data_IF_157286836168
#
_entry.id   IF_157286836168
#
_cell.length_a   1.000
_cell.length_b   1.000
_cell.length_c   1.000
_cell.angle_alpha   90.00
_cell.angle_beta   90.00
_cell.angle_gamma   90.00
#
_symmetry.space_group_name_H-M   'P 1'
#
loop_
_entity.id
_entity.type
_entity.pdbx_description
1 polymer ?
#
# COMPACT_ATOMS: atom_id res chain seq x y z
N UNK A 1 -25.65 33.04 24.00
CA UNK A 1 -25.77 31.68 24.09
C UNK A 1 -26.58 31.46 25.05
N UNK A 2 -27.05 30.05 25.11
CA UNK A 2 -27.87 29.29 25.92
C UNK A 2 -29.21 28.67 25.83
N UNK A 3 -29.05 27.03 25.01
CA UNK A 3 -29.34 26.44 26.03
C UNK A 3 -28.83 25.13 25.73
N UNK A 4 -28.23 24.37 26.37
CA UNK A 4 -27.78 23.32 26.50
C UNK A 4 -27.61 21.93 25.44
N UNK A 5 -28.39 22.48 24.31
CA UNK A 5 -28.32 21.48 23.20
C UNK A 5 -27.72 21.11 22.28
N UNK A 6 -26.96 20.53 21.85
CA UNK A 6 -26.07 20.36 20.76
C UNK A 6 -26.44 20.58 19.59
N UNK A 7 -25.44 21.46 18.90
CA UNK A 7 -26.25 22.69 17.38
C UNK A 7 -26.51 21.49 16.57
N UNK A 8 -26.30 20.13 16.32
CA UNK A 8 -25.78 19.21 15.62
C UNK A 8 -25.92 18.15 16.54
N UNK A 9 -26.69 17.12 15.63
CA UNK A 9 -26.41 15.47 15.75
C UNK A 9 -24.97 15.14 15.35
N UNK A 10 -24.24 15.23 16.63
CA UNK A 10 -22.94 14.07 16.05
C UNK A 10 -22.64 12.83 16.28
N UNK A 11 -21.90 11.69 15.99
CA UNK A 11 -21.77 10.67 16.53
C UNK A 11 -21.22 10.27 17.60
N UNK A 12 -21.64 9.05 18.54
CA UNK A 12 -20.79 8.97 20.11
C UNK A 12 -19.33 9.25 20.31
N UNK A 13 -18.31 8.73 18.60
CA UNK A 13 -16.81 9.05 18.80
C UNK A 13 -16.82 10.02 18.76
N UNK A 14 -17.53 10.88 17.26
CA UNK A 14 -17.18 12.85 18.00
C UNK A 14 -17.57 13.23 18.95
N UNK A 15 -18.11 12.89 19.66
CA UNK A 15 -18.36 13.83 21.08
C UNK A 15 -17.41 13.62 21.48
N UNK A 16 -16.99 11.70 22.07
CA UNK A 16 -15.91 11.44 22.82
C UNK A 16 -14.90 12.29 22.18
N UNK A 17 -14.38 12.18 21.04
CA UNK A 17 -13.22 12.88 20.49
C UNK A 17 -12.90 14.16 20.62
N UNK A 18 -13.59 14.94 20.75
CA UNK A 18 -14.03 16.60 20.81
C UNK A 18 -14.26 16.83 22.52
N UNK A 19 -14.23 15.73 23.63
CA UNK A 19 -14.53 16.44 24.68
C UNK A 19 -12.98 16.04 25.46
N UNK A 20 -12.01 14.56 24.80
CA UNK A 20 -10.58 14.36 24.88
C UNK A 20 -9.90 15.30 25.00
N UNK A 21 -9.82 15.66 23.22
CA UNK A 21 -8.96 16.84 22.91
C UNK A 21 -8.87 18.23 23.31
N UNK A 22 -10.35 18.80 24.16
CA UNK A 22 -10.60 19.58 24.63
C UNK A 22 -9.63 19.67 25.84
N UNK A 23 -9.94 18.32 26.94
CA UNK A 23 -8.70 18.18 27.73
C UNK A 23 -7.53 17.78 27.88
N UNK A 24 -7.31 17.63 26.63
CA UNK A 24 -5.40 17.86 26.30
C UNK A 24 -5.01 18.70 25.91
N UNK A 25 -5.91 19.71 25.65
CA UNK A 25 -5.85 21.49 25.17
C UNK A 25 -5.52 21.87 26.99
N UNK A 26 -6.10 21.80 27.88
CA UNK A 26 -5.84 22.06 28.94
C UNK A 26 -5.19 21.10 30.52
N UNK A 27 -4.44 20.44 29.13
CA UNK A 27 -3.86 19.62 30.28
C UNK A 27 -2.17 19.98 30.51
N UNK A 28 -1.89 20.25 32.40
CA UNK A 28 -1.00 20.91 32.75
C UNK A 28 0.87 19.81 31.79
N UNK A 29 1.32 20.39 31.34
CA UNK A 29 2.45 19.77 30.92
C UNK A 29 3.39 18.79 31.67
N UNK A 30 3.21 18.67 32.97
CA UNK A 30 3.81 17.39 33.40
C UNK A 30 3.62 16.14 32.88
N UNK A 31 2.13 16.38 33.32
CA UNK A 31 1.10 14.82 32.75
C UNK A 31 1.72 14.32 31.31
N UNK A 32 2.04 15.36 30.30
CA UNK A 32 2.39 15.33 28.95
C UNK A 32 3.15 14.02 28.55
N UNK A 33 4.61 13.39 29.50
CA UNK A 33 4.71 11.89 29.40
C UNK A 33 3.74 10.78 29.46
N UNK A 34 3.39 10.76 30.58
CA UNK A 34 2.11 10.19 30.91
C UNK A 34 1.15 9.82 29.96
N UNK A 35 0.30 11.09 29.21
CA UNK A 35 -0.73 10.99 28.18
C UNK A 35 0.06 10.46 27.09
N UNK A 36 1.53 10.61 26.67
CA UNK A 36 1.91 10.47 25.50
C UNK A 36 2.19 8.27 25.20
N UNK A 37 2.47 7.84 26.67
CA UNK A 37 2.14 6.48 27.11
C UNK A 37 0.83 5.91 26.62
N UNK A 38 0.07 6.31 27.43
CA UNK A 38 -1.72 6.02 27.18
C UNK A 38 -1.92 6.05 25.51
N UNK A 39 -1.41 7.22 24.90
CA UNK A 39 -1.79 7.34 23.54
C UNK A 39 -1.33 6.05 22.13
N UNK A 40 -0.03 5.65 22.90
CA UNK A 40 0.73 4.48 22.17
C UNK A 40 0.27 3.29 22.88
N UNK A 41 -0.21 3.38 24.10
CA UNK A 41 -0.94 1.81 24.75
C UNK A 41 -2.37 1.70 24.34
N UNK A 42 -2.72 2.59 23.92
CA UNK A 42 -4.08 2.86 23.17
C UNK A 42 -4.28 2.59 21.62
N UNK A 43 -3.35 3.16 20.88
CA UNK A 43 -3.02 2.84 19.59
C UNK A 43 -2.56 1.60 19.11
N UNK A 44 -1.75 0.78 19.89
CA UNK A 44 -0.79 -0.50 19.93
C UNK A 44 -1.99 -1.63 20.43
N UNK A 45 -3.68 -1.06 21.23
CA UNK A 45 -4.50 -2.21 21.32
C UNK A 45 -5.31 -3.06 20.29
N UNK A 46 -5.77 -4.00 20.62
CA UNK A 46 -6.80 -4.75 19.36
C UNK A 46 -8.05 -4.18 18.71
N UNK A 47 -8.82 -3.67 20.04
CA UNK A 47 -9.66 -2.98 19.86
C UNK A 47 -9.70 -1.36 18.32
N UNK A 48 -10.10 -1.76 17.81
CA UNK A 48 -9.81 -0.37 16.45
C UNK A 48 -10.74 0.39 17.01
N UNK A 49 -12.01 0.63 17.89
CA UNK A 49 -12.45 1.86 17.48
C UNK A 49 -11.39 2.85 19.19
N UNK A 50 -11.20 1.97 19.96
CA UNK A 50 -10.23 2.57 21.02
C UNK A 50 -8.86 3.53 20.28
N UNK A 51 -8.39 2.57 19.29
CA UNK A 51 -7.06 2.46 18.50
C UNK A 51 -7.43 4.20 17.34
N UNK A 52 -8.56 3.89 17.12
CA UNK A 52 -8.94 5.12 16.23
C UNK A 52 -9.05 6.10 17.23
N UNK A 53 -10.08 6.44 18.24
CA UNK A 53 -10.22 7.87 18.84
C UNK A 53 -8.34 7.93 19.36
N UNK A 54 -7.68 6.85 19.77
CA UNK A 54 -6.35 7.60 20.08
C UNK A 54 -5.59 8.36 19.00
N UNK A 55 -5.83 7.41 17.86
CA UNK A 55 -4.94 8.27 16.45
C UNK A 55 -5.62 9.60 16.57
N UNK A 56 -6.78 9.74 16.49
CA UNK A 56 -7.33 10.63 16.59
C UNK A 56 -7.05 12.32 17.61
N UNK A 57 -7.11 11.59 18.55
CA UNK A 57 -6.68 12.43 19.71
C UNK A 57 -5.14 12.62 19.90
N UNK A 58 -4.37 11.76 19.27
CA UNK A 58 -3.31 11.91 18.77
C UNK A 58 -2.73 13.08 17.64
N UNK A 59 -3.47 12.91 16.39
CA UNK A 59 -3.27 13.70 15.66
C UNK A 59 -3.82 15.67 15.86
N UNK A 60 -4.78 15.36 16.94
CA UNK A 60 -4.75 16.73 17.59
C UNK A 60 -3.68 17.32 18.24
N UNK A 61 -3.24 16.52 18.91
CA UNK A 61 -2.14 16.95 19.93
C UNK A 61 -1.19 17.38 18.81
N UNK A 62 -0.80 16.76 17.68
CA UNK A 62 0.36 17.40 16.94
C UNK A 62 0.19 18.35 16.29
N UNK A 63 -1.03 18.44 15.90
CA UNK A 63 -2.02 19.88 15.50
C UNK A 63 -2.01 21.31 16.17
N UNK A 64 -2.47 20.76 17.52
CA UNK A 64 -2.54 21.68 18.79
C UNK A 64 -0.98 22.37 19.46
N UNK A 65 0.01 21.29 19.18
CA UNK A 65 1.56 21.68 19.38
C UNK A 65 1.95 22.08 18.42
N UNK A 66 3.59 22.47 18.66
CA UNK A 66 4.27 22.82 17.90
C UNK A 66 4.67 21.92 16.79
N UNK A 67 5.63 22.36 15.49
CA UNK A 67 5.79 21.62 14.35
C UNK A 67 7.07 20.82 14.69
N UNK A 68 7.74 20.80 15.54
CA UNK A 68 8.94 19.67 16.50
C UNK A 68 8.28 18.92 17.11
N UNK A 69 6.93 18.95 18.27
CA UNK A 69 6.51 18.25 18.90
C UNK A 69 5.92 16.79 17.36
N UNK A 70 5.48 17.64 16.40
CA UNK A 70 4.95 17.25 15.43
C UNK A 70 5.90 15.99 14.82
N UNK A 71 6.99 16.72 14.54
CA UNK A 71 8.01 15.51 13.51
C UNK A 71 8.63 14.47 15.30
N UNK A 72 8.24 15.27 15.91
CA UNK A 72 9.05 14.36 17.18
C UNK A 72 8.33 12.91 17.19
N UNK A 73 6.97 12.83 17.26
CA UNK A 73 5.89 11.75 17.37
C UNK A 73 6.22 11.02 16.30
N UNK A 74 5.85 11.55 14.74
CA UNK A 74 6.05 11.01 13.62
C UNK A 74 7.26 9.79 13.52
N UNK A 75 8.68 10.85 13.91
CA UNK A 75 10.03 9.61 14.45
C UNK A 75 9.84 8.38 14.99
N UNK A 76 9.08 9.17 16.17
CA UNK A 76 8.77 8.00 17.17
C UNK A 76 7.67 6.71 16.59
N UNK A 77 6.78 7.47 15.99
CA UNK A 77 5.79 5.86 15.29
C UNK A 77 6.61 5.52 14.32
N UNK A 78 7.44 6.03 13.09
CA UNK A 78 7.97 5.38 12.38
C UNK A 78 9.30 4.74 12.67
N UNK A 79 9.68 4.97 13.50
CA UNK A 79 10.57 3.93 14.35
C UNK A 79 9.43 2.58 15.16
N UNK A 80 8.51 2.57 15.29
CA UNK A 80 7.93 1.50 15.85
C UNK A 80 7.47 0.98 14.72
N UNK A 81 6.96 1.51 13.46
CA UNK A 81 6.65 1.09 12.44
C UNK A 81 7.70 0.06 11.74
N UNK A 82 8.76 0.91 11.78
CA UNK A 82 9.69 -0.07 11.20
C UNK A 82 10.43 -1.17 12.47
N UNK A 83 10.17 -1.17 13.45
CA UNK A 83 10.46 -2.33 14.83
C UNK A 83 9.44 -3.22 14.44
N UNK A 84 8.39 -2.86 13.64
CA UNK A 84 7.26 -4.41 13.88
C UNK A 84 7.79 -5.33 12.71
N UNK A 85 7.89 -6.52 12.87
CA UNK A 85 8.43 -7.30 11.70
C UNK A 85 7.60 -8.00 10.86
N UNK A 86 6.12 -8.33 11.35
CA UNK A 86 5.00 -8.70 10.83
C UNK A 86 3.76 -7.97 10.22
N UNK A 87 3.09 -8.12 9.18
CA UNK A 87 1.97 -7.74 9.41
C UNK A 87 0.67 -8.04 10.43
N UNK A 88 0.59 -7.48 11.29
CA UNK A 88 -0.72 -7.56 12.60
C UNK A 88 -1.39 -6.20 12.49
N UNK A 89 -2.60 -6.24 13.74
CA UNK A 89 -3.54 -5.09 13.53
C UNK A 89 -2.39 -3.93 14.32
N UNK A 90 -1.51 -3.74 15.11
CA UNK A 90 -0.47 -2.92 15.58
C UNK A 90 0.57 -2.74 14.44
N UNK A 91 0.24 -3.18 13.33
CA UNK A 91 1.25 -2.11 12.08
C UNK A 91 0.37 -1.37 11.70
N UNK A 92 -1.04 -1.97 11.41
CA UNK A 92 -1.92 -1.55 10.74
C UNK A 92 -2.54 -0.14 11.74
N UNK A 93 -2.73 -0.12 12.79
CA UNK A 93 -3.23 1.53 13.79
C UNK A 93 -2.01 2.21 13.70
N UNK A 94 -0.27 1.95 13.89
CA UNK A 94 0.51 2.60 13.27
C UNK A 94 0.42 3.38 12.13
N UNK A 95 0.12 2.08 11.24
CA UNK A 95 0.54 2.70 9.49
C UNK A 95 -0.32 3.84 9.46
N UNK A 96 -1.62 3.67 9.94
CA UNK A 96 -3.00 4.74 10.05
C UNK A 96 -2.90 5.67 10.35
N UNK A 97 -2.03 5.54 11.95
CA UNK A 97 -1.36 7.07 12.41
C UNK A 97 0.16 7.84 11.16
N UNK A 98 0.49 7.03 11.14
CA UNK A 98 1.97 7.73 10.84
C UNK A 98 1.26 8.32 9.13
N UNK A 99 0.25 7.74 8.37
CA UNK A 99 0.05 8.12 7.43
C UNK A 99 -0.62 9.99 7.61
N UNK A 100 -1.62 9.68 8.51
CA UNK A 100 -2.27 11.15 9.58
C UNK A 100 -1.74 12.03 9.14
N UNK A 101 -0.28 11.76 10.54
CA UNK A 101 0.65 12.59 11.04
C UNK A 101 1.47 13.40 9.78
N UNK A 102 1.76 12.63 8.65
CA UNK A 102 2.99 12.87 7.64
C UNK A 102 2.14 13.90 7.03
N UNK A 103 1.15 14.25 7.28
CA UNK A 103 0.10 15.40 6.28
C UNK A 103 0.21 16.64 7.21
N UNK A 104 0.75 16.53 8.84
CA UNK A 104 0.90 18.13 8.92
C UNK A 104 2.33 18.41 8.96
N UNK A 105 3.34 17.73 8.42
CA UNK A 105 4.28 18.07 8.31
C UNK A 105 4.38 19.39 7.05
N UNK A 106 5.48 19.91 8.02
CA UNK A 106 5.82 21.41 6.96
C UNK A 106 6.77 20.47 5.71
N UNK A 107 7.41 21.15 4.86
CA UNK A 107 8.25 20.75 3.36
C UNK A 107 9.82 20.46 4.09
N UNK A 108 10.14 21.36 5.52
CA UNK A 108 11.61 21.23 5.98
C UNK A 108 11.37 20.16 6.72
N UNK A 109 10.35 19.44 8.01
CA UNK A 109 10.29 18.34 8.57
C UNK A 109 10.22 17.19 7.73
N UNK A 110 9.88 17.01 6.22
CA UNK A 110 9.65 16.12 5.53
C UNK A 110 11.10 15.60 5.06
N UNK A 111 11.94 16.58 4.84
CA UNK A 111 12.89 16.19 4.53
C UNK A 111 13.77 15.56 5.71
N UNK A 112 13.62 15.99 7.01
CA UNK A 112 14.02 15.39 8.07
C UNK A 112 13.64 13.85 8.25
N UNK A 113 12.33 13.55 7.92
CA UNK A 113 11.88 12.31 8.09
C UNK A 113 12.98 10.96 6.63
N UNK A 114 12.99 11.42 6.01
CA UNK A 114 13.63 11.38 4.74
C UNK A 114 15.07 11.51 5.20
N UNK A 115 15.46 12.04 5.82
CA UNK A 115 16.89 12.28 6.81
C UNK A 115 17.57 10.94 7.48
N UNK A 116 16.40 10.47 8.36
CA UNK A 116 16.26 9.87 9.63
C UNK A 116 15.63 8.19 8.70
N UNK A 117 14.93 8.53 8.18
CA UNK A 117 14.73 7.18 7.29
C UNK A 117 14.59 6.95 5.87
N UNK A 118 16.12 7.13 5.49
CA UNK A 118 16.44 7.06 3.77
C UNK A 118 15.75 5.78 3.37
N UNK A 119 14.62 5.98 1.96
CA UNK A 119 14.31 5.41 1.12
C UNK A 119 15.40 4.25 0.50
N UNK A 120 16.12 4.98 0.05
CA UNK A 120 17.54 3.81 -0.44
C UNK A 120 17.96 2.94 0.46
N UNK A 121 17.76 2.34 1.59
CA UNK A 121 17.79 1.37 2.58
C UNK A 121 16.46 0.75 2.84
N UNK A 122 16.80 -0.57 2.75
CA UNK A 122 15.93 -1.69 2.55
C UNK A 122 15.47 -2.14 4.06
N UNK A 123 15.89 -1.63 5.05
CA UNK A 123 15.12 -1.35 6.39
C UNK A 123 14.01 -0.54 6.61
N UNK A 124 14.37 0.31 5.84
CA UNK A 124 13.15 1.84 5.96
C UNK A 124 12.12 1.52 5.44
N UNK A 125 12.15 0.40 4.27
CA UNK A 125 11.10 0.36 3.43
C UNK A 125 9.44 0.28 4.32
N UNK A 126 9.20 -0.32 4.98
CA UNK A 126 8.06 -0.80 5.93
C UNK A 126 7.42 0.54 6.20
N UNK A 127 8.49 1.67 6.84
CA UNK A 127 7.91 3.33 6.64
C UNK A 127 6.82 3.57 5.59
N UNK A 128 8.19 4.03 4.71
CA UNK A 128 7.46 4.09 3.27
C UNK A 128 6.31 3.58 2.63
N UNK A 129 5.85 2.04 3.09
CA UNK A 129 4.56 1.58 3.02
C UNK A 129 3.73 2.15 3.57
N UNK A 130 3.50 3.18 4.27
CA UNK A 130 2.63 3.93 5.44
C UNK A 130 2.32 4.90 5.20
N UNK A 131 3.67 5.50 4.49
CA UNK A 131 3.04 6.78 4.33
C UNK A 131 2.77 7.65 2.45
N UNK A 132 1.74 8.07 2.36
CA UNK A 132 0.66 8.74 1.34
C UNK A 132 2.19 9.70 0.43
N UNK A 133 2.43 9.05 -0.32
CA UNK A 133 3.74 10.06 -1.23
C UNK A 133 3.03 11.72 -1.76
N UNK A 134 1.59 11.51 -1.99
CA UNK A 134 0.61 12.66 -2.30
C UNK A 134 0.82 13.87 -1.44
N UNK A 135 0.70 13.26 0.10
CA UNK A 135 1.00 14.15 1.50
C UNK A 135 2.59 14.77 1.34
N UNK A 136 3.58 14.93 1.02
CA UNK A 136 4.57 15.22 0.43
C UNK A 136 4.52 16.52 -0.29
N UNK A 137 5.48 17.40 0.20
CA UNK A 137 5.74 18.20 -1.25
C UNK A 137 6.53 17.90 -2.29
N UNK A 138 6.64 18.28 -3.65
CA UNK A 138 6.90 17.90 -4.86
C UNK A 138 7.95 17.41 -4.81
N UNK A 139 9.49 18.19 -4.12
CA UNK A 139 10.85 17.92 -3.96
C UNK A 139 11.14 16.86 -3.94
N UNK A 140 10.38 16.77 -2.06
CA UNK A 140 10.74 15.60 -1.43
C UNK A 140 9.90 14.18 -1.89
N UNK A 141 8.47 14.59 -2.77
CA UNK A 141 7.95 13.60 -3.37
C UNK A 141 8.92 12.64 -3.90
N UNK A 142 9.66 13.57 -5.36
CA UNK A 142 10.49 12.88 -6.40
C UNK A 142 11.66 12.59 -5.48
N UNK A 143 12.22 13.34 -4.91
CA UNK A 143 12.98 12.28 -4.20
C UNK A 143 12.88 10.91 -3.79
N UNK A 144 12.01 10.90 -2.55
CA UNK A 144 11.21 9.72 -2.53
C UNK A 144 11.36 8.44 -3.27
N UNK A 145 10.88 8.92 -4.22
CA UNK A 145 10.48 7.96 -5.43
C UNK A 145 11.42 7.73 -6.43
N UNK A 146 12.73 8.53 -6.74
CA UNK A 146 13.62 8.31 -7.21
C UNK A 146 14.33 7.26 -6.78
N UNK A 147 14.85 7.41 -4.95
CA UNK A 147 15.16 6.78 -4.07
C UNK A 147 14.84 5.01 -4.60
N UNK A 148 13.45 4.91 -4.36
CA UNK A 148 12.87 4.03 -4.32
C UNK A 148 13.39 3.10 -5.62
N UNK A 149 13.01 4.12 -6.65
CA UNK A 149 12.84 3.06 -8.25
C UNK A 149 14.48 2.59 -8.24
N UNK A 150 15.57 3.43 -7.72
CA UNK A 150 16.86 3.26 -7.53
C UNK A 150 17.11 1.74 -6.74
N UNK A 151 16.97 1.74 -5.58
CA UNK A 151 17.45 0.28 -4.75
C UNK A 151 16.03 -1.11 -5.45
N UNK A 152 15.00 -0.48 -5.80
CA UNK A 152 14.35 -1.85 -6.84
C UNK A 152 15.37 -2.02 -7.92
N UNK A 153 15.79 -1.08 -9.00
CA UNK A 153 16.30 -1.49 -9.79
C UNK A 153 17.67 -2.19 -9.65
N UNK A 154 18.52 -1.86 -8.56
CA UNK A 154 19.58 -2.31 -7.78
C UNK A 154 19.55 -3.91 -7.34
N UNK A 155 18.25 -3.93 -6.19
CA UNK A 155 17.79 -4.89 -6.20
C UNK A 155 17.76 -6.13 -6.93
N UNK A 156 16.77 -5.80 -8.49
CA UNK A 156 16.41 -6.70 -9.43
C UNK A 156 17.62 -6.97 -10.21
N UNK A 157 18.83 -6.14 -10.64
CA UNK A 157 19.92 -6.17 -10.77
C UNK A 157 20.86 -7.78 -10.26
N UNK A 158 21.24 -6.74 -8.56
CA UNK A 158 21.79 -8.08 -7.85
C UNK A 158 21.21 -9.81 -7.98
N UNK A 159 19.65 -9.78 -8.03
CA UNK A 159 18.93 -10.82 -7.86
C UNK A 159 19.19 -11.65 -9.54
N UNK A 160 19.52 -11.03 -10.41
CA UNK A 160 19.66 -11.54 -11.69
C UNK A 160 20.68 -11.64 -12.00
N UNK A 161 21.85 -11.10 -11.45
CA UNK A 161 23.39 -11.32 -11.54
C UNK A 161 24.04 -12.70 -10.64
N UNK A 162 23.03 -12.56 -9.25
CA UNK A 162 22.63 -13.93 -8.45
C UNK A 162 22.58 -14.87 -8.90
N UNK A 163 21.49 -15.19 -10.28
CA UNK A 163 21.20 -16.22 -10.89
C UNK A 163 19.54 -16.74 -10.51
N UNK A 164 18.96 -15.60 -9.60
CA UNK A 164 17.16 -15.46 -9.76
C UNK A 164 17.10 -16.80 -8.76
N UNK A 165 18.23 -16.81 -7.62
CA UNK A 165 17.78 -17.54 -6.02
C UNK A 165 16.21 -17.47 -5.99
N UNK A 166 15.96 -18.49 -5.26
CA UNK A 166 13.96 -18.09 -4.97
C UNK A 166 14.31 -17.79 -3.24
N UNK A 167 15.56 -18.15 -3.02
CA UNK A 167 16.20 -17.31 -1.26
C UNK A 167 16.12 -15.63 -1.38
N UNK A 168 16.10 -15.17 -1.95
CA UNK A 168 16.08 -14.05 -2.42
C UNK A 168 14.87 -12.93 -2.91
N UNK A 169 13.76 -14.09 -3.19
CA UNK A 169 12.63 -13.20 -3.06
C UNK A 169 11.89 -12.46 -2.09
N UNK A 170 11.84 -12.63 -0.63
CA UNK A 170 11.48 -11.84 0.07
C UNK A 170 12.19 -10.01 -0.11
N UNK A 171 13.56 -10.39 -0.43
CA UNK A 171 13.87 -8.51 -0.66
C UNK A 171 13.45 -7.87 -2.33
N UNK A 172 13.00 -9.27 -2.75
CA UNK A 172 12.54 -8.53 -3.92
C UNK A 172 11.22 -8.02 -3.75
N UNK A 173 9.69 -9.14 -3.02
CA UNK A 173 9.02 -8.52 -2.57
C UNK A 173 8.69 -7.20 -2.22
N UNK A 174 9.62 -7.16 -1.12
CA UNK A 174 9.42 -5.77 -0.12
C UNK A 174 9.68 -4.45 -0.98
N UNK A 175 10.89 -4.58 -2.33
CA UNK A 175 11.10 -3.74 -3.03
C UNK A 175 9.88 -3.27 -4.18
N UNK A 176 9.18 -4.45 -4.61
CA UNK A 176 8.19 -4.30 -5.40
C UNK A 176 6.97 -4.09 -4.88
N UNK A 177 6.89 -4.04 -3.44
CA UNK A 177 5.99 -3.31 -2.38
C UNK A 177 5.88 -2.22 -2.67
N UNK A 178 7.22 -1.35 -2.49
CA UNK A 178 7.38 -0.05 -2.13
C UNK A 178 7.28 0.84 -3.94
N UNK A 179 7.65 0.08 -4.92
CA UNK A 179 7.40 0.43 -6.31
C UNK A 179 5.91 0.40 -6.19
N UNK A 180 4.83 -0.58 -5.68
CA UNK A 180 3.54 -0.24 -5.82
C UNK A 180 2.74 1.12 -5.63
N UNK A 181 3.57 1.03 -3.85
CA UNK A 181 3.04 2.08 -3.33
C UNK A 181 3.27 3.75 -3.98
N UNK A 182 4.51 3.87 -4.74
CA UNK A 182 4.51 4.74 -5.44
C UNK A 182 3.88 5.04 -6.72
N UNK A 183 3.59 4.02 -7.58
CA UNK A 183 2.72 3.97 -8.86
C UNK A 183 1.45 4.12 -7.95
N UNK A 184 0.66 3.79 -7.01
CA UNK A 184 -0.27 4.00 -6.43
C UNK A 184 -0.75 5.27 -5.71
N UNK A 185 0.35 6.08 -5.82
CA UNK A 185 0.84 7.14 -4.53
C UNK A 185 0.23 8.69 -5.48
N UNK A 186 0.08 8.47 -6.39
CA UNK A 186 -0.26 9.59 -7.92
C UNK A 186 -1.71 9.02 -8.79
N UNK A 187 -2.14 10.39 -8.92
CA UNK A 187 -3.57 9.72 -10.25
C UNK A 187 -2.26 10.07 -12.01
N UNK A 188 -1.29 10.57 -11.27
CA UNK A 188 -0.05 10.70 -12.68
C UNK A 188 1.44 10.82 -12.11
N UNK A 189 1.57 10.00 -12.09
CA UNK A 189 3.22 9.65 -11.34
C UNK A 189 4.18 9.40 -12.91
N UNK A 190 5.15 9.99 -12.39
CA UNK A 190 6.10 10.76 -13.38
C UNK A 190 6.84 9.62 -14.43
N UNK A 191 6.39 10.00 -16.23
CA UNK A 191 6.58 9.19 -17.16
C UNK A 191 8.04 8.54 -17.46
N UNK A 192 9.51 9.15 -16.18
CA UNK A 192 10.05 8.24 -16.43
C UNK A 192 10.30 7.30 -15.09
N UNK A 193 9.42 7.41 -14.57
CA UNK A 193 9.13 6.17 -12.96
C UNK A 193 8.60 4.90 -13.73
N UNK A 194 7.53 5.45 -14.52
CA UNK A 194 6.73 4.67 -15.23
C UNK A 194 7.28 3.78 -16.08
N UNK A 195 8.04 3.90 -16.94
CA UNK A 195 9.10 3.57 -17.62
C UNK A 195 9.45 2.85 -17.21
N UNK A 196 10.67 3.32 -16.25
CA UNK A 196 11.46 1.88 -15.78
C UNK A 196 10.82 1.14 -14.40
N UNK A 197 9.39 1.15 -13.98
CA UNK A 197 8.93 0.59 -13.38
C UNK A 197 8.41 -0.53 -14.07
N UNK A 198 7.62 -0.14 -15.34
CA UNK A 198 7.67 -1.23 -16.54
C UNK A 198 8.43 -2.14 -17.10
N UNK A 199 9.49 -1.64 -17.17
CA UNK A 199 11.05 -2.42 -17.45
C UNK A 199 11.23 -3.64 -16.43
N UNK A 200 11.30 -3.15 -15.17
CA UNK A 200 11.50 -4.11 -13.97
C UNK A 200 10.45 -5.29 -13.95
N UNK A 201 9.29 -4.47 -13.93
CA UNK A 201 7.83 -5.56 -13.71
C UNK A 201 7.98 -6.61 -15.14
N UNK A 202 8.49 -6.48 -15.97
CA UNK A 202 8.72 -7.06 -17.49
C UNK A 202 9.49 -8.39 -17.09
N UNK A 203 10.63 -7.70 -16.54
CA UNK A 203 11.97 -8.37 -16.54
C UNK A 203 11.39 -9.82 -15.67
N UNK A 204 10.28 -9.57 -14.10
CA UNK A 204 9.94 -10.08 -13.39
C UNK A 204 8.78 -11.01 -14.01
N UNK A 205 8.04 -10.95 -14.71
CA UNK A 205 7.08 -11.59 -15.37
C UNK A 205 7.87 -12.67 -16.29
N UNK A 206 8.86 -12.08 -16.81
CA UNK A 206 9.56 -13.52 -18.14
C UNK A 206 10.00 -13.99 -17.29
N UNK A 207 10.31 -14.30 -15.97
CA UNK A 207 10.49 -15.25 -14.84
C UNK A 207 9.63 -15.79 -14.19
N UNK A 208 8.42 -15.49 -14.40
CA UNK A 208 7.36 -16.37 -13.49
C UNK A 208 6.90 -17.64 -14.36
N UNK A 209 7.24 -18.84 -13.31
CA UNK A 209 6.64 -19.93 -13.83
C UNK A 209 5.39 -20.30 -13.59
N UNK A 210 4.44 -20.89 -14.26
CA UNK A 210 3.33 -21.14 -13.45
C UNK A 210 3.43 -22.77 -12.71
N UNK A 211 4.34 -23.00 -13.11
CA UNK A 211 4.46 -24.85 -12.34
C UNK A 211 5.03 -24.52 -10.90
N UNK A 212 6.04 -23.28 -10.76
CA UNK A 212 6.70 -22.85 -9.40
C UNK A 212 5.92 -22.51 -8.23
N UNK A 213 4.31 -21.62 -8.72
CA UNK A 213 3.28 -20.62 -8.13
C UNK A 213 2.63 -21.61 -7.22
N UNK A 214 2.34 -23.23 -7.46
CA UNK A 214 1.87 -24.31 -7.11
C UNK A 214 2.61 -24.67 -5.51
N UNK A 215 3.84 -24.51 -5.73
CA UNK A 215 5.50 -25.54 -4.74
C UNK A 215 5.88 -24.36 -3.68
N UNK A 216 6.10 -23.00 -4.26
CA UNK A 216 6.68 -21.93 -3.73
C UNK A 216 5.77 -21.00 -2.96
N UNK A 217 5.16 -20.43 -1.80
CA UNK A 217 4.22 -19.72 -1.37
C UNK A 217 5.04 -18.32 -1.62
N UNK A 218 6.16 -18.16 -0.95
CA UNK A 218 6.80 -16.78 -1.61
C UNK A 218 6.55 -16.36 -2.64
N UNK A 219 6.06 -16.78 -4.27
CA UNK A 219 6.17 -16.96 -5.48
C UNK A 219 4.29 -16.37 -5.33
N UNK A 220 3.71 -17.07 -4.93
CA UNK A 220 1.91 -16.16 -4.87
C UNK A 220 2.55 -14.78 -4.06
N UNK A 221 2.82 -14.55 -3.18
CA UNK A 221 2.86 -13.13 -2.68
C UNK A 221 3.80 -12.34 -4.06
N UNK A 222 4.69 -12.71 -4.34
CA UNK A 222 5.48 -12.01 -5.44
C UNK A 222 4.19 -12.12 -6.66
N UNK A 223 3.44 -13.11 -6.92
CA UNK A 223 2.29 -13.07 -8.34
C UNK A 223 1.28 -11.71 -7.19
N UNK A 224 0.69 -11.73 -6.45
CA UNK A 224 -0.28 -10.76 -6.05
C UNK A 224 0.29 -9.06 -6.24
N UNK A 225 1.66 -8.65 -5.83
CA UNK A 225 2.46 -7.57 -6.06
C UNK A 225 2.45 -7.64 -7.33
N UNK A 226 2.99 -8.72 -8.17
CA UNK A 226 2.96 -7.92 -9.93
C UNK A 226 1.68 -8.20 -10.21
N UNK A 227 0.82 -8.60 -10.43
CA UNK A 227 -0.60 -8.29 -10.67
C UNK A 227 -1.34 -7.30 -10.22
N UNK A 228 -1.01 -6.35 -9.17
CA UNK A 228 -1.15 -5.29 -8.54
C UNK A 228 -0.33 -4.12 -9.25
N UNK A 229 1.25 -4.41 -9.30
CA UNK A 229 1.56 -3.61 -10.05
C UNK A 229 1.60 -3.43 -11.37
N UNK A 230 1.52 -4.30 -12.57
CA UNK A 230 0.53 -4.64 -13.34
C UNK A 230 -0.35 -3.80 -14.13
N UNK A 231 -1.14 -4.03 -13.14
CA UNK A 231 -2.38 -3.28 -13.04
C UNK A 231 -2.51 -1.66 -12.78
N UNK A 232 -1.43 -0.95 -12.09
CA UNK A 232 -1.36 0.44 -12.36
C UNK A 232 -0.73 0.82 -12.83
N UNK A 233 0.28 0.20 -14.43
CA UNK A 233 1.30 0.15 -15.19
C UNK A 233 0.45 -0.31 -16.32
N UNK A 234 -0.91 -0.71 -16.52
CA UNK A 234 -1.44 -1.70 -17.44
C UNK A 234 -1.18 -0.92 -19.15
N UNK A 235 -1.03 0.25 -19.31
CA UNK A 235 -1.04 1.24 -20.73
C UNK A 235 0.17 0.89 -21.10
N UNK A 236 0.93 0.47 -20.06
CA UNK A 236 2.80 1.18 -20.53
C UNK A 236 3.36 -0.08 -20.84
N UNK A 237 2.38 -1.33 -19.92
CA UNK A 237 2.79 -2.70 -20.26
C UNK A 237 3.26 -3.50 -21.57
N UNK A 238 3.63 -4.35 -22.03
CA UNK A 238 3.82 -5.12 -23.29
C UNK A 238 2.87 -6.13 -23.57
N UNK A 239 2.18 -6.33 -24.65
CA UNK A 239 1.38 -7.45 -24.94
C UNK A 239 1.52 -9.07 -24.12
N UNK A 240 3.23 -9.12 -24.13
CA UNK A 240 3.80 -10.53 -23.74
C UNK A 240 3.28 -10.68 -22.20
N UNK A 241 3.41 -9.33 -21.42
CA UNK A 241 3.27 -9.36 -20.10
C UNK A 241 2.18 -10.06 -20.00
N UNK A 242 1.19 -9.27 -20.72
CA UNK A 242 -0.46 -9.55 -20.03
C UNK A 242 -0.75 -11.23 -20.70
N UNK A 243 -0.10 -11.45 -21.39
CA UNK A 243 -0.19 -13.17 -21.74
C UNK A 243 -0.01 -14.11 -20.86
N UNK A 244 1.62 -13.65 -19.91
CA UNK A 244 2.23 -14.03 -18.57
C UNK A 244 1.20 -14.11 -17.78
N UNK A 245 1.01 -13.13 -17.57
CA UNK A 245 0.05 -12.60 -15.92
C UNK A 245 -1.28 -13.92 -16.49
N UNK A 246 -1.88 -13.98 -17.30
CA UNK A 246 -2.78 -14.42 -17.58
C UNK A 246 -2.65 -15.85 -17.18
N UNK A 247 -1.29 -16.43 -17.90
CA UNK A 247 -1.17 -18.13 -17.79
C UNK A 247 -1.16 -18.30 -16.33
N UNK A 248 0.23 -17.14 -15.44
CA UNK A 248 0.56 -17.68 -14.22
C UNK A 248 -0.79 -17.31 -13.38
N UNK A 249 -1.96 -16.38 -13.64
CA UNK A 249 -3.16 -16.76 -12.90
C UNK A 249 -4.14 -17.92 -12.96
N UNK A 250 -4.08 -18.27 -14.28
CA UNK A 250 -5.25 -19.64 -14.23
C UNK A 250 -4.34 -20.41 -13.49
N UNK A 251 -2.89 -20.89 -13.87
CA UNK A 251 -2.47 -21.79 -12.81
C UNK A 251 -3.20 -21.90 -11.42
N UNK A 252 -3.25 -20.48 -10.90
CA UNK A 252 -3.53 -20.68 -9.34
C UNK A 252 -4.59 -20.74 -9.10
N UNK A 253 -5.81 -20.11 -9.81
CA UNK A 253 -7.23 -20.37 -9.74
C UNK A 253 -7.51 -21.63 -10.13
N UNK A 254 -6.88 -22.50 -10.98
CA UNK A 254 -7.47 -23.86 -10.96
C UNK A 254 -7.48 -24.62 -10.04
N UNK A 255 -6.68 -24.09 -8.72
CA UNK A 255 -6.65 -25.25 -7.79
C UNK A 255 -6.98 -24.40 -6.37
N UNK A 256 -7.90 -23.69 -6.51
CA UNK A 256 -8.82 -22.52 -5.33
C UNK A 256 -7.50 -22.20 -4.40
N UNK A 257 -7.41 -20.92 -4.76
CA UNK A 257 -6.52 -19.62 -4.66
C UNK A 257 -7.24 -18.80 -3.84
N UNK A 258 -5.83 -18.00 -2.54
CA UNK A 258 -6.61 -17.30 -1.62
C UNK A 258 -6.56 -16.22 -1.79
N UNK A 259 -7.54 -15.55 -1.09
CA UNK A 259 -8.93 -14.17 -1.02
C UNK A 259 -7.50 -13.28 -1.47
N UNK A 260 -6.53 -12.75 -1.03
CA UNK A 260 -5.79 -11.72 -1.51
C UNK A 260 -5.45 -11.72 -2.35
N UNK A 261 -5.22 -12.59 -3.30
CA UNK A 261 -4.63 -12.91 -4.68
C UNK A 261 -5.87 -12.90 -5.79
N UNK A 262 -7.06 -13.15 -5.49
CA UNK A 262 -8.15 -13.10 -6.54
C UNK A 262 -8.53 -12.11 -6.08
N UNK A 263 -8.68 -11.21 -5.18
CA UNK A 263 -8.46 -9.30 -5.30
C UNK A 263 -7.21 -8.59 -6.34
N UNK A 264 -6.35 -9.29 -5.80
CA UNK A 264 -5.36 -8.73 -6.95
C UNK A 264 -5.33 -9.15 -8.46
N UNK A 265 -6.11 -10.46 -8.84
CA UNK A 265 -6.35 -10.56 -9.62
C UNK A 265 -7.55 -10.02 -10.51
N UNK A 266 -8.66 -9.25 -9.54
CA UNK A 266 -9.55 -8.42 -10.33
C UNK A 266 -9.11 -6.85 -10.51
N UNK A 267 -8.48 -6.47 -9.44
CA UNK A 267 -7.90 -5.33 -9.87
C UNK A 267 -7.14 -5.50 -11.35
N UNK A 268 -6.29 -6.51 -11.48
CA UNK A 268 -5.11 -6.68 -12.82
C UNK A 268 -6.66 -6.99 -14.09
N UNK A 269 -7.22 -8.11 -13.93
CA UNK A 269 -8.59 -8.25 -14.87
C UNK A 269 -9.54 -6.93 -15.16
N UNK A 270 -9.71 -5.70 -14.32
CA UNK A 270 -10.64 -4.78 -14.71
C UNK A 270 -9.84 -3.60 -15.54
N UNK A 271 -8.31 -3.61 -14.84
CA UNK A 271 -7.42 -2.80 -16.14
C UNK A 271 -7.21 -2.97 -17.37
N UNK A 272 -7.70 -4.54 -17.92
CA UNK A 272 -7.47 -4.88 -19.21
C UNK A 272 -8.17 -4.22 -19.91
N UNK A 273 -9.70 -3.79 -19.26
CA UNK A 273 -10.57 -2.71 -20.41
C UNK A 273 -10.00 -1.60 -20.65
N UNK A 274 -8.77 -1.16 -20.03
CA UNK A 274 -8.13 -0.38 -20.39
C UNK A 274 -7.18 0.29 -21.68
N UNK A 275 -6.98 -1.35 -22.16
CA UNK A 275 -5.84 -1.75 -23.24
C UNK A 275 -6.59 -2.55 -24.49
N UNK A 276 -6.20 -2.29 -25.63
CA UNK A 276 -6.62 -3.05 -26.66
C UNK A 276 -5.68 -3.91 -27.00
N UNK A 277 -6.46 -5.57 -26.96
CA UNK A 277 -5.93 -6.93 -27.16
C UNK A 277 -4.97 -6.79 -29.20
N UNK A 278 -4.18 -6.74 -28.95
CA UNK A 278 -3.40 -7.16 -30.36
C UNK A 278 -4.07 -8.17 -31.31
N UNK A 279 -3.95 -8.57 -32.14
CA UNK A 279 -5.12 -9.47 -33.09
C UNK A 279 -4.02 -10.78 -32.65
N UNK A 280 -2.94 -10.57 -33.35
CA UNK A 280 -1.81 -11.50 -32.81
C UNK A 280 -2.06 -12.15 -31.31
N UNK A 281 -2.68 -11.83 -30.40
CA UNK A 281 -2.74 -12.65 -29.05
C UNK A 281 -4.15 -12.51 -28.24
N UNK A 282 -5.08 -12.30 -30.10
CA UNK A 282 -6.75 -12.19 -29.00
C UNK A 282 -6.89 -13.61 -28.74
N UNK A 283 -6.39 -14.45 -29.69
CA UNK A 283 -6.87 -15.89 -30.02
C UNK A 283 -6.50 -16.40 -28.57
N UNK A 284 -5.24 -16.45 -27.47
CA UNK A 284 -5.12 -16.74 -26.60
C UNK A 284 -5.38 -16.14 -25.33
N UNK A 285 -5.38 -14.74 -25.07
CA UNK A 285 -5.87 -13.87 -24.35
C UNK A 285 -7.55 -13.81 -24.35
N UNK A 286 -8.17 -14.18 -25.21
CA UNK A 286 -9.49 -13.52 -24.61
C UNK A 286 -10.32 -15.02 -23.68
N UNK A 287 -10.14 -16.20 -24.47
CA UNK A 287 -10.57 -17.16 -24.16
C UNK A 287 -9.98 -17.42 -22.47
N UNK A 288 -8.98 -17.26 -22.39
CA UNK A 288 -8.45 -17.15 -20.67
C UNK A 288 -8.77 -16.14 -19.96
N UNK A 289 -9.33 -14.96 -20.50
CA UNK A 289 -10.22 -13.87 -19.86
C UNK A 289 -11.10 -14.21 -19.21
N UNK A 290 -12.15 -14.86 -20.11
CA UNK A 290 -13.44 -14.97 -20.24
C UNK A 290 -13.58 -16.06 -18.93
N UNK A 291 -12.58 -17.62 -19.35
CA UNK A 291 -12.75 -18.19 -18.14
C UNK A 291 -12.89 -18.01 -17.24
N UNK A 292 -11.33 -16.97 -16.38
CA UNK A 292 -10.81 -16.39 -15.59
C UNK A 292 -12.16 -15.76 -14.72
N UNK A 293 -12.81 -14.99 -15.62
CA UNK A 293 -13.92 -13.76 -15.00
C UNK A 293 -14.89 -15.01 -14.77
N UNK A 294 -15.27 -16.32 -15.29
CA UNK A 294 -16.27 -17.06 -15.15
C UNK A 294 -16.03 -17.61 -13.86
N UNK A 295 -14.99 -18.41 -13.72
CA UNK A 295 -14.47 -19.04 -12.05
C UNK A 295 -14.45 -18.34 -11.16
N UNK A 296 -14.35 -16.97 -10.99
CA UNK A 296 -14.12 -16.00 -9.95
C UNK A 296 -15.58 -15.54 -9.76
N UNK A 297 -16.48 -15.12 -10.91
CA UNK A 297 -17.76 -14.45 -10.62
C UNK A 297 -18.90 -16.21 -9.68
N UNK A 298 -18.01 -17.21 -10.20
CA UNK A 298 -18.67 -18.14 -9.87
C UNK A 298 -18.77 -19.02 -8.20
N UNK A 299 -17.41 -17.80 -7.77
CA UNK A 299 -16.92 -17.98 -5.99
C UNK A 299 -17.97 -18.09 -5.23
N UNK A 300 -18.37 -18.78 -3.89
CA UNK A 300 -19.25 -18.58 -3.03
C UNK A 300 -19.28 -17.57 -2.14
N UNK A 301 -18.15 -16.97 -1.81
CA UNK A 301 -17.82 -15.89 -1.30
C UNK A 301 -18.33 -14.77 -1.95
N UNK A 302 -19.50 -14.36 -0.80
CA UNK A 302 -19.94 -12.88 -1.23
C UNK A 302 -19.20 -11.72 -1.16
N UNK A 303 -18.43 -11.65 -1.03
CA UNK A 303 -17.33 -10.54 -0.95
C UNK A 303 -16.40 -10.24 -2.05
N UNK A 304 -15.99 -11.85 -2.62
CA UNK A 304 -15.22 -11.76 -3.52
C UNK A 304 -16.03 -11.65 -4.82
N UNK A 305 -17.63 -12.41 -4.72
CA UNK A 305 -18.70 -11.97 -6.11
C UNK A 305 -18.78 -10.76 -5.84
N UNK A 306 -18.93 -9.63 -5.01
CA UNK A 306 -19.49 -8.41 -5.52
C UNK A 306 -18.16 -7.65 -5.87
N UNK A 307 -17.03 -8.04 -5.77
CA UNK A 307 -15.72 -7.75 -6.27
C UNK A 307 -15.94 -7.99 -7.67
N UNK A 308 -15.92 -9.06 -7.62
CA UNK A 308 -16.11 -9.59 -9.30
C UNK A 308 -16.79 -8.94 -10.39
N UNK A 309 -17.85 -8.41 -9.55
CA UNK A 309 -18.95 -7.89 -10.56
C UNK A 309 -18.63 -7.01 -10.51
N UNK A 310 -17.92 -6.03 -9.72
CA UNK A 310 -17.29 -4.81 -9.96
C UNK A 310 -16.12 -4.53 -10.83
N UNK A 311 -15.48 -5.70 -10.79
CA UNK A 311 -14.37 -5.60 -11.87
C UNK A 311 -14.82 -5.63 -13.30
N UNK A 312 -15.82 -6.65 -13.17
CA UNK A 312 -16.11 -7.17 -14.85
C UNK A 312 -16.92 -5.71 -15.12
N UNK A 313 -17.63 -4.93 -14.52
CA UNK A 313 -18.13 -3.67 -15.00
C UNK A 313 -17.07 -3.03 -15.54
N UNK A 314 -15.70 -2.49 -14.86
CA UNK A 314 -15.10 -1.71 -15.25
C UNK A 314 -14.20 -2.20 -15.93
N UNK A 315 -14.47 -3.63 -16.26
CA UNK A 315 -13.75 -4.21 -17.52
C UNK A 315 -14.45 -3.66 -18.93
N UNK A 316 -15.62 -4.21 -18.73
CA UNK A 316 -16.93 -3.99 -19.42
C UNK A 316 -17.62 -3.04 -20.51
N UNK A 317 -16.94 -1.89 -19.29
CA UNK A 317 -17.05 0.12 -19.63
C UNK A 317 -16.45 0.64 -20.63
N UNK A 318 -16.02 0.14 -21.65
CA UNK A 318 -15.29 0.37 -23.45
C UNK A 318 -16.01 0.60 -24.10
#
# INVERSE_FOLDING_TARGET
>A
MLKGQAQVQVTLHQHICVQLCASVAVLPPVYFPVFERCLVDAVLQADTQTALLATDVWCFTARYGTAELCLHHILLIAQMVKACPTECYQLFHLGMLLKRMVFLMTPVHQVELVTHFPPSKMENLPVWHHVLLRALSEDTRLRVEAEITELTQKVLTDWQGGGHKLGQMDQVNSVLLSLLSVLRGQPSPGEQCVLSAAKMVTQLWLRMSPDQLQTHPVLQRTLQLLLSTTAALVKKVQPQVVSQALLCLDAVVSQKCADYLLLAALEFLSSLGKIFIPLETQSQVLPRLSSLFGVILADQSWLLQQHALEAFSFFAEV
#
